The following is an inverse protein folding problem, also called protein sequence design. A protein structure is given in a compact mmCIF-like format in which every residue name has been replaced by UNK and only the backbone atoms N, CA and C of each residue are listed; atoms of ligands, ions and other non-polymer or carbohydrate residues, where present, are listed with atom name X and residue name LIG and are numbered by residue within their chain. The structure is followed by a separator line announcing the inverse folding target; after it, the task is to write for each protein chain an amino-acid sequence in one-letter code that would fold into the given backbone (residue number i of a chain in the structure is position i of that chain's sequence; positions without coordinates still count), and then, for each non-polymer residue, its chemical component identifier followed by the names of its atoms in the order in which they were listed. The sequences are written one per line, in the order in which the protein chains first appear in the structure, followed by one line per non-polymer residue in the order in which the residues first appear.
data_IF_818082424959
#
_entry.id   IF_818082424959
#
_cell.length_a   1.000
_cell.length_b   1.000
_cell.length_c   1.000
_cell.angle_alpha   90.00
_cell.angle_beta   90.00
_cell.angle_gamma   90.00
#
_symmetry.space_group_name_H-M   'P 1'
#
loop_
_entity.id
_entity.type
_entity.pdbx_description
1 polymer ?
#
# COMPACT_ATOMS: atom_id res chain seq x y z
N UNK A 1 11.09 23.33 4.74
CA UNK A 1 10.51 21.70 5.23
C UNK A 1 9.54 21.96 6.06
N UNK A 2 8.21 20.95 5.90
CA UNK A 2 7.65 21.08 7.00
C UNK A 2 8.31 19.53 8.08
N UNK A 3 7.79 19.64 9.10
CA UNK A 3 8.52 18.99 10.29
C UNK A 3 7.84 17.49 9.83
N UNK A 4 9.03 16.06 9.81
CA UNK A 4 8.35 14.75 9.98
C UNK A 4 6.84 14.30 10.51
N UNK A 5 6.21 15.20 11.60
CA UNK A 5 5.27 15.01 12.18
C UNK A 5 4.42 15.24 11.23
N UNK A 6 4.16 15.67 10.56
CA UNK A 6 2.64 16.14 9.18
C UNK A 6 3.33 15.50 8.05
N UNK A 7 4.70 14.82 7.32
CA UNK A 7 4.38 14.19 6.61
C UNK A 7 4.55 12.50 6.61
N UNK A 8 4.92 12.23 8.05
CA UNK A 8 5.38 11.03 8.23
C UNK A 8 4.52 10.16 8.40
N UNK A 9 3.63 10.49 9.34
CA UNK A 9 2.15 9.68 9.57
C UNK A 9 1.88 8.91 8.22
N UNK A 10 1.58 9.98 7.40
CA UNK A 10 1.25 9.55 6.05
C UNK A 10 1.76 8.20 4.95
N UNK A 11 3.23 8.44 5.36
CA UNK A 11 3.91 7.64 4.52
C UNK A 11 3.49 6.35 5.24
N UNK A 12 4.17 6.38 6.59
CA UNK A 12 3.64 5.01 7.54
C UNK A 12 2.58 4.40 6.77
N UNK A 13 1.50 5.19 6.94
CA UNK A 13 0.05 4.85 6.67
C UNK A 13 -0.14 4.18 5.27
N UNK A 14 0.61 4.64 4.28
CA UNK A 14 0.60 4.28 2.64
C UNK A 14 1.25 2.48 3.20
N UNK A 15 2.73 2.67 3.99
CA UNK A 15 3.21 1.62 3.49
C UNK A 15 2.40 0.30 3.99
N UNK A 16 2.41 0.65 5.23
CA UNK A 16 1.76 -0.38 5.80
C UNK A 16 0.03 -0.96 5.18
N UNK A 17 -0.65 0.74 4.68
CA UNK A 17 -1.99 0.12 4.20
C UNK A 17 -1.51 -0.80 2.73
N UNK A 18 -0.72 -0.35 1.82
CA UNK A 18 -0.50 -1.04 0.81
C UNK A 18 -0.13 -2.54 1.00
N UNK A 19 1.37 -2.92 2.01
CA UNK A 19 1.42 -4.28 2.45
C UNK A 19 -0.14 -5.06 2.76
N UNK A 20 -0.55 -4.51 4.00
CA UNK A 20 -2.17 -5.25 4.08
C UNK A 20 -2.79 -5.11 3.00
N UNK A 21 -3.28 -4.80 2.22
CA UNK A 21 -4.16 -4.92 1.14
C UNK A 21 -3.32 -5.91 -0.11
N UNK A 22 -2.52 -5.70 -0.43
CA UNK A 22 -1.43 -7.46 -1.22
C UNK A 22 -2.75 -8.19 -1.08
N UNK A 23 -2.93 -8.47 -2.08
CA UNK A 23 -3.62 -9.91 -2.42
C UNK A 23 -2.33 -11.23 -1.94
N UNK A 24 -2.50 -12.12 -0.80
CA UNK A 24 -1.57 -13.44 -0.77
C UNK A 24 -1.25 -13.94 -1.96
N UNK A 25 -2.25 -14.47 -2.47
CA UNK A 25 -2.17 -15.50 -4.24
C UNK A 25 -1.01 -14.62 -4.97
N UNK A 26 -1.16 -12.97 -5.32
CA UNK A 26 -0.64 -12.36 -6.12
C UNK A 26 0.47 -11.75 -5.51
N UNK A 27 1.54 -12.30 -4.36
CA UNK A 27 2.19 -11.29 -3.97
C UNK A 27 3.46 -11.66 -4.44
N UNK A 28 3.46 -12.46 -5.02
CA UNK A 28 5.26 -12.82 -6.00
C UNK A 28 5.20 -12.18 -7.37
N UNK A 29 4.15 -11.68 -7.94
CA UNK A 29 3.84 -10.70 -9.25
C UNK A 29 4.37 -8.96 -8.66
N UNK A 30 3.72 -8.32 -7.00
CA UNK A 30 4.26 -7.44 -7.23
C UNK A 30 4.94 -7.09 -6.07
N UNK A 31 5.16 -8.02 -5.07
CA UNK A 31 6.06 -7.95 -3.48
C UNK A 31 7.45 -7.21 -3.87
N UNK A 32 8.14 -7.54 -4.85
CA UNK A 32 9.50 -7.34 -5.05
C UNK A 32 9.24 -5.69 -5.76
N UNK A 33 7.94 -5.34 -6.41
CA UNK A 33 8.45 -4.14 -7.29
C UNK A 33 7.65 -3.28 -5.76
N UNK A 34 7.18 -3.31 -4.79
CA UNK A 34 6.70 -2.54 -4.02
C UNK A 34 7.50 -2.45 -3.31
N UNK A 35 8.25 -3.19 -3.04
CA UNK A 35 9.45 -3.13 -1.96
C UNK A 35 10.42 -2.14 -2.55
N UNK A 36 10.75 -2.11 -3.77
CA UNK A 36 11.21 -0.74 -4.30
C UNK A 36 10.62 0.17 -4.31
N UNK A 37 9.59 1.08 -4.47
CA UNK A 37 9.18 1.56 -4.30
C UNK A 37 8.63 2.46 -2.95
N UNK A 38 9.00 1.37 -2.48
CA UNK A 38 9.35 2.10 -1.25
C UNK A 38 10.26 2.65 -0.55
N UNK A 39 11.67 1.78 -1.26
CA UNK A 39 12.97 2.22 -1.41
C UNK A 39 13.06 3.49 -1.72
N UNK A 40 12.46 3.44 -2.91
CA UNK A 40 12.58 4.93 -3.75
C UNK A 40 11.83 5.86 -2.92
N UNK A 41 10.65 5.79 -2.34
CA UNK A 41 9.98 6.72 -1.35
C UNK A 41 11.40 7.45 -0.37
N UNK A 42 12.03 6.28 0.41
CA UNK A 42 12.98 6.82 1.86
C UNK A 42 14.02 7.34 0.92
N UNK A 43 14.35 7.11 -0.32
CA UNK A 43 15.45 7.86 -0.62
C UNK A 43 15.05 9.49 -0.89
N UNK A 44 13.97 9.83 -0.94
CA UNK A 44 13.73 11.02 -1.38
C UNK A 44 12.75 11.89 0.05
N UNK A 45 13.10 11.50 1.18
CA UNK A 45 12.26 11.94 2.40
C UNK A 45 12.33 13.34 2.20
N UNK A 46 11.23 14.15 3.08
CA UNK A 46 11.41 15.26 2.88
C UNK A 46 12.29 16.15 4.39
N UNK A 47 13.33 15.13 4.41
CA UNK A 47 14.14 15.17 5.68
C UNK A 47 15.49 14.58 5.31
N UNK A 48 16.57 15.13 4.65
CA UNK A 48 17.69 14.64 4.57
C UNK A 48 18.09 13.69 5.46
N UNK A 49 18.20 13.78 6.99
CA UNK A 49 18.66 12.65 7.74
C UNK A 49 17.98 11.59 7.70
N UNK A 50 16.44 11.25 7.54
CA UNK A 50 15.05 10.57 7.32
C UNK A 50 15.41 10.09 6.50
N UNK A 51 15.90 10.50 5.28
CA UNK A 51 16.16 9.38 4.02
C UNK A 51 17.36 8.85 4.22
N UNK A 52 18.06 9.40 4.86
CA UNK A 52 19.93 8.61 5.17
C UNK A 52 19.83 7.36 6.09
N UNK A 53 19.16 7.88 6.88
CA UNK A 53 18.58 6.50 8.25
C UNK A 53 18.01 6.02 7.56
N UNK A 54 16.49 5.98 6.32
CA UNK A 54 16.06 4.80 6.28
C UNK A 54 16.83 3.92 4.79
N UNK A 55 17.12 5.25 4.32
CA UNK A 55 18.08 4.11 3.09
C UNK A 55 19.55 3.16 3.65
N UNK A 56 19.71 3.22 4.79
CA UNK A 56 21.08 3.02 6.04
C UNK A 56 20.11 1.16 5.92
N UNK A 57 18.94 1.31 6.49
CA UNK A 57 18.17 0.58 7.37
C UNK A 57 17.51 -0.28 5.77
N UNK A 58 17.30 0.08 4.84
CA UNK A 58 16.55 -0.72 3.59
C UNK A 58 17.77 -1.42 2.93
N UNK A 59 19.10 -0.86 2.80
CA UNK A 59 20.02 -1.30 2.34
C UNK A 59 20.82 -2.79 2.54
N UNK A 60 20.39 -3.00 4.30
CA UNK A 60 20.33 -3.85 5.22
C UNK A 60 19.58 -5.23 4.53
N UNK A 61 18.26 -4.98 4.16
CA UNK A 61 17.47 -5.82 3.84
C UNK A 61 17.47 -7.03 2.37
N UNK A 62 17.66 -7.79 2.59
CA UNK A 62 17.81 -8.98 2.25
C UNK A 62 16.15 -9.09 0.92
N UNK A 63 16.04 -8.51 0.19
CA UNK A 63 14.85 -8.83 -0.68
C UNK A 63 14.64 -10.17 -1.09
N UNK A 64 15.52 -11.08 -0.95
CA UNK A 64 15.36 -12.43 -1.15
C UNK A 64 14.51 -13.16 -0.36
N UNK A 65 14.37 -12.41 0.98
CA UNK A 65 13.82 -13.03 2.51
C UNK A 65 12.44 -12.73 2.05
N UNK A 66 11.79 -11.60 1.44
CA UNK A 66 10.29 -11.46 1.52
C UNK A 66 10.02 -11.83 0.40
N UNK A 67 9.69 -12.97 0.72
CA UNK A 67 9.07 -13.93 -0.12
C UNK A 67 7.49 -14.16 0.21
N UNK A 68 6.75 -13.82 1.49
CA UNK A 68 5.22 -13.12 1.06
C UNK A 68 4.99 -12.17 1.62
N UNK A 69 3.45 -11.53 1.61
CA UNK A 69 3.08 -10.49 2.61
C UNK A 69 3.15 -10.51 3.77
N UNK A 70 3.43 -11.39 4.92
CA UNK A 70 3.55 -11.51 5.93
C UNK A 70 4.77 -10.87 6.37
N UNK A 71 5.92 -11.37 5.43
CA UNK A 71 7.58 -10.42 5.30
C UNK A 71 7.92 -9.60 4.84
N UNK A 72 6.78 -9.15 4.53
CA UNK A 72 6.91 -7.64 4.03
C UNK A 72 6.24 -6.82 5.21
N UNK A 73 5.15 -7.49 5.95
CA UNK A 73 4.60 -6.83 6.66
C UNK A 73 5.26 -6.19 8.14
N UNK A 74 6.17 -8.11 7.87
CA UNK A 74 7.21 -7.71 9.32
C UNK A 74 7.99 -7.21 9.27
N UNK A 75 8.94 -6.87 7.71
CA UNK A 75 9.91 -5.68 7.38
C UNK A 75 10.03 -4.47 7.63
N UNK A 76 8.47 -4.44 7.20
CA UNK A 76 7.92 -2.76 7.58
C UNK A 76 7.83 -2.25 8.92
N UNK A 77 7.23 -3.38 9.91
CA UNK A 77 7.08 -3.31 11.18
C UNK A 77 8.41 -2.94 11.79
N UNK A 78 9.10 -3.57 11.67
CA UNK A 78 10.81 -4.16 12.28
C UNK A 78 11.47 -2.51 11.95
N UNK A 79 10.92 -1.98 10.84
CA UNK A 79 11.97 -1.04 10.23
C UNK A 79 11.19 0.04 10.68
N UNK A 80 9.50 0.33 11.40
CA UNK A 80 8.87 1.60 11.66
C UNK A 80 9.34 1.32 13.39
N UNK A 81 9.66 0.38 13.96
CA UNK A 81 10.32 0.49 15.12
C UNK A 81 11.75 0.56 15.35
N UNK A 82 12.40 0.07 14.75
CA UNK A 82 13.53 0.99 14.71
C UNK A 82 13.67 2.23 14.59
N UNK A 83 12.77 3.10 13.54
CA UNK A 83 12.41 4.33 13.59
C UNK A 83 12.48 4.78 14.71
N UNK A 84 11.30 4.42 15.47
CA UNK A 84 10.41 4.85 16.71
C UNK A 84 11.51 4.59 18.06
N UNK A 85 12.38 3.61 18.51
CA UNK A 85 13.47 3.48 18.96
C UNK A 85 14.59 4.72 19.14
N UNK A 86 15.18 4.88 17.80
CA UNK A 86 15.65 6.22 17.31
C UNK A 86 15.33 7.13 17.63
N UNK A 87 14.28 7.73 17.48
CA UNK A 87 13.52 8.90 17.95
C UNK A 87 12.42 8.70 19.37
N UNK A 88 13.10 7.91 20.32
CA UNK A 88 12.76 7.79 21.96
C UNK A 88 11.03 7.83 21.73
N UNK A 89 10.63 7.07 20.90
CA UNK A 89 9.36 6.91 20.93
C UNK A 89 8.69 5.48 21.50
N UNK A 90 7.20 5.76 21.99
CA UNK A 90 6.60 4.27 22.29
C UNK A 90 6.56 3.43 21.12
N UNK A 91 7.50 1.65 21.16
CA UNK A 91 7.17 1.14 20.28
C UNK A 91 5.71 0.69 19.76
N UNK A 92 5.69 0.48 18.31
CA UNK A 92 4.02 -0.07 17.75
C UNK A 92 3.92 -1.43 18.09
N UNK A 93 2.47 -1.84 18.61
CA UNK A 93 2.61 -3.03 18.86
C UNK A 93 1.96 -3.86 17.46
N UNK A 94 2.57 -5.05 17.81
CA UNK A 94 2.39 -5.81 16.20
C UNK A 94 0.86 -6.21 16.34
N UNK A 95 0.27 -6.31 17.14
CA UNK A 95 -1.18 -6.78 17.22
C UNK A 95 -2.36 -5.09 16.83
N UNK A 96 -1.42 -4.40 16.57
CA UNK A 96 -1.90 -2.85 16.06
C UNK A 96 -1.76 -2.93 14.17
N UNK A 97 -1.32 -3.86 13.78
CA UNK A 97 -1.57 -4.38 12.34
C UNK A 97 -2.32 -3.86 11.31
N UNK A 98 -3.81 -4.76 12.09
CA UNK A 98 -4.66 -4.85 11.33
C UNK A 98 -5.73 -3.55 11.19
N UNK A 99 -5.29 -2.63 12.35
CA UNK A 99 -5.75 -1.36 11.97
C UNK A 99 -5.43 -0.88 10.13
N UNK A 100 -4.49 -0.97 9.72
CA UNK A 100 -4.16 -1.02 8.43
C UNK A 100 -5.48 -1.54 7.08
N UNK A 101 -5.74 -2.82 7.52
CA UNK A 101 -6.77 -3.29 6.67
C UNK A 101 -7.84 -2.87 6.47
N UNK A 102 -8.54 -1.41 7.35
CA UNK A 102 -9.86 -0.76 7.28
C UNK A 102 -9.75 0.35 6.64
N UNK A 103 -8.29 1.00 6.01
CA UNK A 103 -8.11 2.43 5.23
C UNK A 103 -8.63 1.92 3.91
N UNK A 104 -9.01 2.71 3.68
CA UNK A 104 -9.46 3.40 1.71
C UNK A 104 -8.37 3.24 1.13
N UNK A 105 -7.60 2.76 0.14
CA UNK A 105 -6.12 2.79 0.19
C UNK A 105 -5.99 4.25 -0.87
N UNK A 106 -7.11 4.59 -2.01
CA UNK A 106 -7.12 5.62 -2.55
C UNK A 106 -7.18 7.01 -1.75
N UNK A 107 -7.89 7.28 -0.67
CA UNK A 107 -7.50 8.11 0.11
C UNK A 107 -6.40 8.22 1.06
N UNK A 108 -5.46 6.94 1.34
CA UNK A 108 -4.55 6.87 1.80
C UNK A 108 -3.33 7.32 0.38
N UNK A 109 -3.51 7.04 -0.51
CA UNK A 109 -2.91 7.15 -1.89
C UNK A 109 -2.68 8.76 -2.00
N UNK A 110 -3.79 9.62 -2.06
CA UNK A 110 -4.14 10.86 -2.18
C UNK A 110 -3.69 11.81 -0.55
N UNK A 111 -3.73 11.21 0.29
CA UNK A 111 -2.67 11.93 1.32
C UNK A 111 -1.36 11.77 1.47
N UNK A 112 -0.76 10.91 1.13
CA UNK A 112 0.56 11.04 0.46
C UNK A 112 1.11 11.31 -0.86
N UNK A 113 0.25 11.49 -1.18
CA UNK A 113 0.92 12.44 -2.55
C UNK A 113 0.86 13.66 -2.18
N UNK A 114 -0.28 14.35 -1.57
CA UNK A 114 -0.38 15.62 -1.01
C UNK A 114 0.63 15.96 -0.21
N UNK A 115 1.02 15.36 0.54
CA UNK A 115 1.99 15.44 1.75
C UNK A 115 3.06 15.25 1.88
N UNK A 116 3.89 14.82 0.62
CA UNK A 116 4.58 13.72 0.48
C UNK A 116 5.78 15.17 -0.21
N UNK A 117 5.22 16.09 -1.09
CA UNK A 117 6.02 16.78 -1.40
C UNK A 117 5.66 18.26 -0.95
N UNK A 118 6.41 18.41 0.07
CA UNK A 118 6.49 19.66 0.97
C UNK A 118 7.59 21.15 0.18
N UNK A 119 6.13 21.84 0.14
CA UNK A 119 6.80 22.80 -0.31
C UNK A 119 7.93 23.97 0.28
N UNK A 120 8.91 24.27 -0.18
CA UNK A 120 9.55 25.37 0.46
C UNK A 120 11.47 24.78 0.67
N UNK A 121 12.17 24.78 0.11
CA UNK A 121 13.46 25.12 0.46
C UNK A 121 14.25 25.48 -1.05
N UNK A 122 14.73 27.22 -1.18
CA UNK A 122 15.37 26.51 -2.75
C UNK A 122 17.16 26.17 -2.23
N UNK A 123 17.45 25.96 -1.20
CA UNK A 123 18.50 25.38 -0.74
C UNK A 123 18.52 23.38 -0.84
N UNK A 124 17.31 23.18 -1.21
CA UNK A 124 17.27 21.89 -1.82
C UNK A 124 16.10 21.29 -3.02
N UNK A 125 16.37 22.26 -4.03
CA UNK A 125 15.38 22.38 -4.95
C UNK A 125 15.66 21.58 -5.79
N UNK A 126 16.88 20.70 -6.02
CA UNK A 126 17.35 19.02 -6.65
C UNK A 126 16.55 17.87 -5.61
N UNK A 127 16.54 18.21 -4.69
CA UNK A 127 15.31 17.03 -3.67
C UNK A 127 14.38 17.07 -3.77
N UNK A 128 13.54 18.68 -4.46
CA UNK A 128 12.07 18.91 -4.86
C UNK A 128 11.45 18.53 -5.60
N UNK A 129 12.66 18.18 -7.07
CA UNK A 129 12.34 18.19 -8.31
C UNK A 129 12.26 16.43 -8.17
N UNK A 130 13.02 16.08 -7.47
CA UNK A 130 13.43 13.91 -7.26
C UNK A 130 12.31 13.99 -6.55
N UNK A 131 11.64 14.11 -5.45
CA UNK A 131 10.16 14.19 -5.00
C UNK A 131 8.88 13.97 -5.98
N UNK A 132 9.01 15.13 -7.14
CA UNK A 132 7.93 14.98 -8.14
C UNK A 132 8.19 13.62 -9.13
N UNK A 133 9.59 13.17 -9.45
CA UNK A 133 9.78 12.46 -10.21
C UNK A 133 9.24 11.11 -9.70
N UNK A 134 9.66 10.80 -8.47
CA UNK A 134 8.95 9.87 -7.25
C UNK A 134 7.84 9.61 -7.47
N UNK A 135 6.95 10.76 -7.13
CA UNK A 135 5.61 10.82 -6.88
C UNK A 135 4.85 10.49 -8.34
N UNK A 136 5.02 11.11 -9.50
CA UNK A 136 5.13 10.71 -10.99
C UNK A 136 4.95 9.48 -11.21
N UNK A 137 6.22 8.61 -10.34
CA UNK A 137 6.64 7.27 -10.97
C UNK A 137 5.79 6.69 -10.34
N UNK A 138 5.12 6.93 -9.00
CA UNK A 138 4.39 5.93 -8.17
C UNK A 138 3.25 5.81 -8.33
N UNK A 139 2.75 7.22 -8.72
CA UNK A 139 1.19 7.27 -9.59
C UNK A 139 1.46 6.06 -10.98
N UNK A 140 2.23 5.90 -11.09
CA UNK A 140 2.22 4.77 -12.67
C UNK A 140 2.24 4.08 -12.14
N UNK A 141 2.87 3.47 -11.32
CA UNK A 141 3.05 2.53 -10.59
C UNK A 141 2.04 1.66 -10.00
N UNK A 142 1.27 2.39 -9.19
CA UNK A 142 0.16 1.92 -8.54
C UNK A 142 -0.60 1.48 -9.51
N UNK A 143 -1.31 2.30 -10.64
CA UNK A 143 -2.04 2.49 -11.67
C UNK A 143 -2.30 1.38 -12.34
N UNK A 144 -1.09 0.72 -13.14
CA UNK A 144 -0.61 -0.12 -13.39
C UNK A 144 -0.79 -1.28 -12.60
N UNK A 145 -0.83 -1.54 -11.42
CA UNK A 145 -0.32 -2.55 -10.21
C UNK A 145 -1.94 -2.46 -9.14
N UNK A 146 -2.90 -2.04 -9.63
CA UNK A 146 -4.09 -1.56 -8.32
C UNK A 146 -4.33 -3.29 -8.37
N UNK A 147 -4.44 -3.66 -9.18
CA UNK A 147 -5.32 -4.99 -9.58
C UNK A 147 -4.88 -5.93 -8.68
N UNK A 148 -3.73 -5.94 -8.43
CA UNK A 148 -2.68 -6.93 -7.13
C UNK A 148 -3.29 -6.37 -5.62
N UNK A 149 -4.22 -5.04 -5.01
CA UNK A 149 -4.71 -4.79 -4.00
C UNK A 149 -5.98 -4.77 -4.01
N UNK A 150 -6.69 -5.39 -4.67
CA UNK A 150 -8.16 -5.69 -4.70
C UNK A 150 -8.16 -6.72 -3.78
N UNK A 151 -8.93 -6.89 -2.96
CA UNK A 151 -9.62 -8.14 -1.77
C UNK A 151 -10.57 -9.55 -2.49
N UNK A 152 -10.45 -10.07 -3.37
CA UNK A 152 -10.89 -11.14 -3.37
C UNK A 152 -12.20 -11.53 -1.59
N UNK A 153 -13.10 -10.90 -1.91
CA UNK A 153 -13.86 -11.57 -1.32
C UNK A 153 -14.96 -13.03 -1.60
N UNK A 154 -14.73 -14.23 -0.96
CA UNK A 154 -15.12 -15.25 -1.25
C UNK A 154 -16.50 -15.15 -1.86
N UNK A 155 -17.29 -15.87 -1.92
CA UNK A 155 -18.48 -15.55 -2.25
C UNK A 155 -18.72 -16.48 -0.89
N UNK A 156 -19.52 -15.75 -0.40
CA UNK A 156 -20.32 -16.41 0.95
C UNK A 156 -21.20 -17.51 0.50
N UNK A 157 -20.97 -19.00 0.71
CA UNK A 157 -21.80 -19.84 0.62
C UNK A 157 -22.99 -19.73 1.46
N UNK A 158 -23.97 -19.61 1.08
CA UNK A 158 -24.85 -19.31 1.91
C UNK A 158 -25.54 -20.98 1.73
N UNK A 159 -25.23 -21.79 2.52
CA UNK A 159 -25.93 -23.10 2.55
C UNK A 159 -27.25 -22.64 3.50
N UNK A 160 -28.53 -22.88 2.81
CA UNK A 160 -29.64 -23.09 3.09
C UNK A 160 -29.71 -24.56 3.91
N UNK A 161 -29.67 -25.00 5.03
CA UNK A 161 -29.63 -25.80 5.72
C UNK A 161 -31.29 -25.52 6.15
N UNK A 162 -31.98 -26.35 5.20
CA UNK A 162 -33.55 -26.57 5.39
C UNK A 162 -33.50 -28.38 6.30
N UNK A 163 -33.32 -27.93 7.45
CA UNK A 163 -33.65 -29.52 8.38
C UNK A 163 -35.24 -30.06 7.98
N UNK A 164 -34.99 -30.86 7.42
CA UNK A 164 -36.36 -31.63 7.03
C UNK A 164 -35.64 -33.36 7.56
N UNK A 165 -36.76 -33.60 8.76
CA UNK A 165 -36.51 -35.08 9.31
C UNK A 165 -36.26 -36.63 7.90
N UNK A 166 -34.97 -37.21 8.23
CA UNK A 166 -35.03 -38.65 8.03
C UNK A 166 -35.63 -39.16 6.61
N UNK A 167 -34.83 -39.24 5.31
CA UNK A 167 -34.63 -40.48 4.85
C UNK A 167 -34.12 -40.20 3.68
N UNK A 168 -33.07 -41.30 3.14
CA UNK A 168 -31.65 -41.05 1.83
C UNK A 168 -32.83 -41.20 0.67
N UNK A 169 -32.23 -40.04 -0.21
CA UNK A 169 -32.06 -40.34 -1.75
C UNK A 169 -30.81 -39.64 -2.50
N UNK A 170 -29.98 -40.19 -3.23
CA UNK A 170 -28.92 -39.89 -3.62
C UNK A 170 -29.13 -38.89 -4.48
N UNK A 171 -28.12 -37.98 -4.53
CA UNK A 171 -28.37 -36.37 -5.17
C UNK A 171 -27.15 -36.37 -6.05
N UNK A 172 -27.17 -36.14 -7.56
CA UNK A 172 -26.81 -36.23 -8.68
C UNK A 172 -26.21 -34.53 -8.43
N UNK A 173 -24.45 -34.32 -8.80
CA UNK A 173 -23.98 -32.90 -8.42
C UNK A 173 -23.99 -32.35 -10.06
N UNK A 174 -25.22 -31.74 -10.20
CA UNK A 174 -25.06 -30.71 -11.25
C UNK A 174 -23.82 -29.38 -11.30
N UNK A 175 -23.48 -29.28 -11.65
CA UNK A 175 -22.03 -28.57 -11.53
C UNK A 175 -22.60 -26.91 -12.50
N UNK A 176 -23.18 -25.91 -12.27
CA UNK A 176 -23.91 -24.96 -12.83
C UNK A 176 -22.26 -23.80 -13.20
N UNK A 177 -21.72 -23.70 -14.79
CA UNK A 177 -20.39 -22.99 -14.64
C UNK A 177 -20.51 -21.21 -14.92
N UNK A 178 -21.51 -20.66 -13.82
CA UNK A 178 -21.71 -19.63 -13.21
C UNK A 178 -21.26 -19.01 -12.78
N UNK A 179 -20.01 -18.61 -12.35
CA UNK A 179 -19.89 -17.94 -11.11
C UNK A 179 -19.34 -16.71 -11.79
N UNK A 180 -20.47 -15.62 -11.34
CA UNK A 180 -20.32 -14.26 -11.27
C UNK A 180 -19.38 -13.64 -10.83
N UNK A 181 -18.18 -12.72 -10.89
CA UNK A 181 -16.87 -12.22 -10.40
C UNK A 181 -17.33 -11.00 -10.27
N UNK A 182 -17.91 -10.63 -8.92
CA UNK A 182 -18.18 -9.22 -8.83
C UNK A 182 -16.85 -8.46 -8.18
N UNK A 183 -15.93 -7.12 -9.20
CA UNK A 183 -15.21 -6.70 -8.97
C UNK A 183 -15.54 -5.73 -8.04
N UNK A 184 -15.50 -5.69 -6.61
CA UNK A 184 -15.32 -4.27 -6.17
C UNK A 184 -14.17 -3.32 -6.50
N UNK A 185 -14.12 -2.51 -7.51
CA UNK A 185 -13.10 -1.82 -7.73
C UNK A 185 -14.33 -0.50 -7.06
N UNK A 186 -12.50 -0.02 -6.34
CA UNK A 186 -12.53 1.10 -5.65
C UNK A 186 -12.83 2.17 -6.57
N UNK A 187 -14.09 2.60 -6.96
CA UNK A 187 -14.38 4.15 -7.86
C UNK A 187 -13.78 5.38 -7.98
N UNK A 188 -13.28 5.31 -6.57
CA UNK A 188 -12.52 6.61 -6.22
C UNK A 188 -11.14 6.70 -6.45
N UNK A 189 -10.22 5.06 -6.77
CA UNK A 189 -9.26 5.16 -7.29
C UNK A 189 -9.14 5.65 -8.71
N UNK A 190 -10.15 5.17 -9.39
CA UNK A 190 -10.47 5.69 -10.87
C UNK A 190 -10.00 7.08 -11.14
N UNK A 191 -11.65 7.57 -10.54
CA UNK A 191 -11.51 8.69 -10.56
C UNK A 191 -11.08 9.92 -10.21
N UNK A 192 -10.57 9.35 -9.17
CA UNK A 192 -9.42 10.91 -8.51
C UNK A 192 -7.92 10.77 -9.33
N UNK A 193 -7.75 10.26 -10.07
CA UNK A 193 -6.19 10.05 -10.83
C UNK A 193 -6.19 10.73 -12.29
N UNK A 194 -7.55 11.06 -13.19
CA UNK A 194 -7.71 11.53 -14.57
C UNK A 194 -7.96 13.08 -13.77
N UNK A 195 -8.35 12.80 -12.28
CA UNK A 195 -8.21 14.85 -12.74
C UNK A 195 -7.26 15.96 -12.94
N UNK A 196 -6.16 15.46 -12.78
CA UNK A 196 -4.83 16.09 -12.07
C UNK A 196 -3.98 16.21 -13.14
N UNK A 197 -3.95 15.33 -13.93
CA UNK A 197 -2.99 15.43 -15.81
C UNK A 197 -3.40 16.19 -16.45
N UNK A 198 -4.49 16.81 -16.28
CA UNK A 198 -5.49 17.87 -17.33
C UNK A 198 -5.05 18.99 -17.25
N UNK A 199 -4.57 19.74 -16.03
CA UNK A 199 -4.24 20.98 -15.70
C UNK A 199 -2.49 21.54 -15.55
N UNK A 200 -2.33 20.79 -15.97
CA UNK A 200 -0.72 20.62 -16.11
C UNK A 200 -0.01 21.16 -18.10
N UNK A 201 -0.80 20.68 -18.35
CA UNK A 201 -0.35 20.67 -19.81
C UNK A 201 -0.79 22.40 -20.89
N UNK A 202 -1.58 23.32 -20.18
CA UNK A 202 -2.29 23.97 -20.89
C UNK A 202 -1.26 25.63 -20.48
N UNK A 203 0.05 25.58 -19.55
CA UNK A 203 0.39 26.86 -19.24
C UNK A 203 2.37 26.45 -19.68
N UNK A 204 2.51 26.14 -21.18
CA UNK A 204 3.80 26.14 -21.73
C UNK A 204 3.56 27.01 -23.11
#
# INVERSE_FOLDING_TARGET
MSPPEIWGPAIWKLFHTLAENVNDLQYNYIGKSLFYQIVRICQYLPCPDCSKDATNFLSKTNIDNLKTKLDLKNMLYLFHNYVNLKKRKPLFSYSNLEIYANYNLGLVINNFISVYNTKGNMKLLSESFQRQFVIKDFKIWINNNIKYFIKYTQPTLTTNITSQNSNVIETEVEVSDNIEYTVDCNKSICESLDKQTQTDFSEI
#
